data_IF_126475570499
#
_entry.id   IF_126475570499
#
_cell.length_a   1.000
_cell.length_b   1.000
_cell.length_c   1.000
_cell.angle_alpha   90.00
_cell.angle_beta   90.00
_cell.angle_gamma   90.00
#
_symmetry.space_group_name_H-M   'P 1'
#
loop_
_entity.id
_entity.type
_entity.pdbx_description
1 polymer ?
#
# COMPACT_ATOMS: atom_id res chain seq x y z
N UNK A 1 21.78 -33.44 25.74
CA UNK A 1 20.93 -33.51 26.65
C UNK A 1 22.06 -32.10 27.28
N UNK A 2 21.22 -31.02 27.72
CA UNK A 2 20.82 -29.78 29.18
C UNK A 2 20.02 -28.92 28.78
N UNK A 3 18.97 -28.75 28.59
CA UNK A 3 18.28 -27.11 28.62
C UNK A 3 18.64 -26.45 29.20
N UNK A 4 18.37 -25.06 29.50
CA UNK A 4 18.29 -23.86 30.45
C UNK A 4 17.79 -23.08 29.85
N UNK A 5 16.18 -23.25 30.19
CA UNK A 5 15.35 -21.80 30.20
C UNK A 5 15.66 -20.78 31.60
N UNK A 6 15.59 -19.59 31.53
CA UNK A 6 15.05 -18.54 32.21
C UNK A 6 14.15 -18.15 31.96
N UNK A 7 13.26 -18.35 32.93
CA UNK A 7 11.67 -17.34 32.91
C UNK A 7 11.54 -15.85 33.22
N UNK A 8 11.22 -15.19 33.23
CA UNK A 8 11.02 -13.48 34.06
C UNK A 8 9.26 -13.02 33.75
N UNK A 9 8.83 -12.66 35.01
CA UNK A 9 7.76 -12.32 34.83
C UNK A 9 7.38 -10.88 35.00
N UNK A 10 6.24 -10.48 34.34
CA UNK A 10 5.65 -9.07 34.69
C UNK A 10 4.74 -9.27 35.90
N UNK A 11 5.16 -8.00 36.54
CA UNK A 11 3.98 -7.18 37.17
C UNK A 11 4.52 -5.63 37.09
N UNK A 12 3.64 -4.46 37.14
CA UNK A 12 3.47 -3.19 36.55
C UNK A 12 3.58 -2.30 38.05
N UNK A 13 4.06 -0.95 38.25
CA UNK A 13 3.39 0.16 38.75
C UNK A 13 4.22 1.19 38.70
N UNK A 14 3.37 2.43 39.06
CA UNK A 14 3.49 3.72 39.18
C UNK A 14 4.55 4.80 38.31
N UNK A 15 3.25 5.64 38.20
CA UNK A 15 3.66 7.11 37.12
C UNK A 15 3.87 7.66 37.97
N UNK A 16 5.13 8.17 38.08
CA UNK A 16 5.30 10.41 38.66
C UNK A 16 6.08 10.75 37.70
N UNK A 17 5.35 11.87 37.50
CA UNK A 17 5.50 13.00 36.68
C UNK A 17 7.21 13.70 36.97
N UNK A 18 7.50 14.30 37.07
CA UNK A 18 8.81 15.40 36.76
C UNK A 18 9.34 16.18 35.67
N UNK A 19 9.22 17.34 35.11
CA UNK A 19 9.42 18.16 34.34
C UNK A 19 10.88 18.82 35.00
N UNK A 20 11.69 18.66 34.27
CA UNK A 20 12.92 19.36 34.10
C UNK A 20 13.76 19.95 32.54
N UNK A 21 13.66 20.46 31.94
CA UNK A 21 14.08 21.13 30.47
C UNK A 21 15.49 21.48 30.88
N UNK A 22 16.57 21.27 30.28
CA UNK A 22 17.99 22.01 29.85
C UNK A 22 18.35 21.72 28.44
N UNK A 23 18.83 22.82 27.53
CA UNK A 23 19.28 22.68 26.70
C UNK A 23 20.80 22.65 26.50
N UNK A 24 21.46 21.62 25.43
CA UNK A 24 22.91 22.18 25.18
C UNK A 24 23.32 21.87 23.39
N UNK A 25 23.38 23.00 23.18
CA UNK A 25 23.68 23.14 21.66
C UNK A 25 24.81 22.05 21.98
N UNK A 26 25.42 21.53 20.70
CA UNK A 26 26.99 21.36 20.15
C UNK A 26 27.17 21.95 18.70
N UNK A 27 27.79 22.88 18.65
CA UNK A 27 28.93 23.10 17.57
C UNK A 27 29.96 22.60 17.56
N UNK A 28 31.20 21.80 16.55
CA UNK A 28 31.71 21.57 16.27
C UNK A 28 32.77 21.91 14.92
N UNK A 29 33.71 22.64 15.05
CA UNK A 29 34.59 23.26 14.28
C UNK A 29 35.31 22.05 13.57
N UNK A 30 35.95 21.69 12.64
CA UNK A 30 36.89 21.05 11.59
C UNK A 30 37.60 22.07 11.62
N UNK A 31 39.14 22.04 11.85
CA UNK A 31 40.18 22.22 11.31
C UNK A 31 41.46 21.70 11.49
N UNK A 32 42.40 21.59 10.84
CA UNK A 32 43.95 21.60 11.07
C UNK A 32 44.31 19.45 10.52
N UNK A 33 45.04 19.49 9.64
CA UNK A 33 46.05 19.98 8.81
C UNK A 33 47.27 19.41 8.14
N UNK A 34 47.41 19.42 6.67
CA UNK A 34 48.49 18.48 6.26
C UNK A 34 49.65 19.05 6.70
N UNK A 35 50.59 17.52 6.52
CA UNK A 35 52.03 17.49 5.65
C UNK A 35 52.99 16.32 6.17
N UNK A 36 53.39 15.78 5.18
CA UNK A 36 55.10 15.01 5.10
C UNK A 36 55.28 14.68 3.84
N UNK A 37 56.05 14.60 3.72
CA UNK A 37 57.21 14.64 2.25
C UNK A 37 57.53 13.56 1.95
N UNK A 38 58.13 13.12 0.49
CA UNK A 38 58.44 12.05 0.00
C UNK A 38 59.79 11.14 -0.40
N UNK A 39 59.14 9.76 -0.80
CA UNK A 39 60.66 8.89 -1.40
C UNK A 39 60.21 8.18 -2.88
N UNK A 40 61.15 8.98 -4.12
CA UNK A 40 61.87 8.03 -4.81
C UNK A 40 61.25 6.78 -5.47
N UNK A 41 61.52 6.86 -6.90
CA UNK A 41 61.17 5.89 -7.79
C UNK A 41 61.75 4.77 -8.25
N UNK A 42 60.78 3.75 -8.71
CA UNK A 42 61.83 3.05 -9.75
C UNK A 42 60.95 2.36 -10.65
N UNK A 43 60.91 2.33 -12.17
CA UNK A 43 60.38 1.39 -13.00
C UNK A 43 61.00 0.28 -13.42
N UNK A 44 60.23 -0.58 -13.67
CA UNK A 44 60.19 -0.78 -15.20
C UNK A 44 59.18 -1.28 -15.97
N UNK A 45 59.50 -1.16 -17.39
CA UNK A 45 59.01 -1.34 -18.88
C UNK A 45 58.19 -2.92 -18.86
N UNK A 46 57.26 -3.25 -19.56
CA UNK A 46 57.25 -4.62 -20.81
C UNK A 46 55.65 -5.07 -20.24
N UNK A 47 55.06 -5.43 -21.27
CA UNK A 47 55.19 -5.04 -23.33
C UNK A 47 53.36 -5.19 -23.17
N UNK A 48 53.01 -4.42 -24.43
CA UNK A 48 52.31 -5.04 -25.42
C UNK A 48 50.95 -5.45 -25.30
N UNK A 49 50.21 -4.82 -26.34
CA UNK A 49 49.19 -5.22 -27.83
C UNK A 49 48.22 -4.31 -27.47
N UNK A 50 48.06 -3.71 -29.03
CA UNK A 50 47.04 -3.75 -30.18
C UNK A 50 45.79 -2.54 -29.73
N UNK A 51 46.57 -1.72 -30.62
CA UNK A 51 45.70 -0.24 -31.01
C UNK A 51 44.88 -0.77 -32.60
N UNK A 52 44.22 -0.42 -32.50
CA UNK A 52 42.85 -0.62 -34.07
C UNK A 52 41.66 -0.16 -34.02
N UNK A 53 40.90 0.65 -34.85
CA UNK A 53 41.38 2.36 -35.32
C UNK A 53 40.23 2.53 -35.47
N UNK A 54 39.99 4.44 -35.23
CA UNK A 54 39.23 5.45 -35.54
C UNK A 54 39.37 5.86 -37.15
N UNK A 55 37.94 6.33 -37.75
CA UNK A 55 38.35 6.16 -39.39
C UNK A 55 37.84 8.10 -39.48
N UNK A 56 38.29 8.48 -40.52
CA UNK A 56 38.16 9.99 -40.31
C UNK A 56 36.62 10.15 -41.16
N UNK A 57 36.46 11.73 -41.48
CA UNK A 57 35.75 12.57 -41.65
C UNK A 57 36.18 12.11 -43.38
N UNK A 58 35.66 13.10 -44.13
CA UNK A 58 35.73 14.65 -44.57
C UNK A 58 34.08 15.25 -45.20
N UNK A 59 34.70 16.36 -45.89
CA UNK A 59 34.06 17.45 -45.60
C UNK A 59 32.55 18.22 -46.44
N UNK A 60 32.38 19.05 -45.91
CA UNK A 60 31.52 20.24 -46.45
C UNK A 60 31.93 20.91 -47.55
N UNK A 61 30.52 21.55 -48.55
CA UNK A 61 30.52 22.88 -49.55
C UNK A 61 30.27 23.94 -48.50
N UNK A 62 31.41 25.20 -49.06
CA UNK A 62 31.27 26.70 -48.82
C UNK A 62 29.88 27.45 -49.29
N UNK A 63 30.04 28.66 -49.02
CA UNK A 63 29.34 29.69 -49.45
C UNK A 63 29.67 31.05 -48.73
N UNK A 64 30.68 31.34 -48.86
CA UNK A 64 31.44 33.10 -48.91
C UNK A 64 30.61 34.10 -48.64
N UNK A 65 30.87 34.78 -47.92
CA UNK A 65 30.92 36.63 -47.93
C UNK A 65 29.88 37.19 -48.19
N UNK A 66 30.07 38.08 -46.81
CA UNK A 66 30.35 39.60 -47.01
C UNK A 66 30.86 40.77 -45.98
N UNK A 67 31.98 40.83 -45.35
CA UNK A 67 32.64 41.89 -44.95
C UNK A 67 32.14 43.39 -43.87
N UNK A 68 32.83 43.17 -43.24
CA UNK A 68 33.13 44.82 -42.65
C UNK A 68 32.19 45.58 -41.90
N UNK A 69 32.51 45.95 -40.56
CA UNK A 69 33.97 47.07 -40.09
C UNK A 69 33.78 47.05 -38.73
N UNK A 70 34.75 47.46 -38.07
CA UNK A 70 35.05 47.66 -36.83
C UNK A 70 35.31 49.04 -36.49
N UNK A 71 35.03 50.06 -35.13
CA UNK A 71 35.29 51.37 -35.37
C UNK A 71 35.73 51.01 -33.66
N UNK A 72 36.96 51.81 -33.12
CA UNK A 72 37.31 52.37 -31.97
C UNK A 72 36.29 53.30 -31.08
N UNK A 73 36.52 53.00 -29.46
CA UNK A 73 37.57 53.35 -28.57
C UNK A 73 36.96 54.84 -28.25
N UNK A 74 36.70 54.95 -26.57
CA UNK A 74 37.07 56.01 -25.71
C UNK A 74 35.39 56.86 -25.69
N UNK A 75 35.03 56.80 -23.87
CA UNK A 75 35.71 57.98 -23.26
C UNK A 75 34.49 57.51 -21.93
N UNK A 76 35.55 58.17 -20.71
CA UNK A 76 35.56 57.80 -19.62
C UNK A 76 34.14 59.03 -18.98
N UNK A 77 33.97 58.62 -17.92
CA UNK A 77 33.34 59.02 -16.74
C UNK A 77 32.54 58.54 -15.56
N UNK A 78 33.12 58.40 -14.74
CA UNK A 78 32.97 58.80 -13.60
C UNK A 78 31.59 59.60 -13.16
N UNK A 79 30.66 59.00 -12.23
CA UNK A 79 29.83 59.58 -11.01
C UNK A 79 29.59 58.46 -10.25
N UNK A 80 29.74 59.17 -8.84
CA UNK A 80 29.92 58.62 -7.63
C UNK A 80 28.29 58.21 -7.32
N UNK A 81 27.95 57.78 -5.95
CA UNK A 81 27.01 57.48 -5.53
C UNK A 81 25.85 58.18 -4.66
N UNK A 82 24.56 58.29 -4.43
CA UNK A 82 23.83 58.67 -3.54
C UNK A 82 23.72 57.48 -2.75
N UNK A 83 23.82 57.85 -1.15
CA UNK A 83 23.97 57.37 -0.11
C UNK A 83 22.32 58.34 0.06
N UNK A 84 21.47 57.31 0.85
CA UNK A 84 20.49 57.87 1.81
C UNK A 84 19.60 56.80 2.10
N UNK A 85 19.66 56.20 3.48
CA UNK A 85 18.43 55.61 4.45
C UNK A 85 17.19 55.94 4.41
N UNK A 86 16.23 55.10 4.26
CA UNK A 86 14.75 55.45 4.91
C UNK A 86 14.06 54.21 5.10
N UNK A 87 13.81 53.90 6.30
CA UNK A 87 13.25 52.68 7.08
C UNK A 87 11.88 52.94 7.44
N UNK A 88 11.06 52.12 6.75
CA UNK A 88 9.59 52.54 7.37
C UNK A 88 8.83 52.69 8.13
N UNK A 89 8.46 53.10 8.27
CA UNK A 89 7.23 53.77 9.72
C UNK A 89 6.38 52.91 10.36
N UNK A 90 6.61 52.14 11.16
CA UNK A 90 5.27 51.66 12.57
C UNK A 90 5.97 51.53 14.13
N UNK A 91 7.34 52.09 14.12
CA UNK A 91 7.26 52.07 15.57
C UNK A 91 6.84 53.53 16.09
N UNK A 92 5.52 53.32 16.79
CA UNK A 92 5.30 53.97 18.00
C UNK A 92 3.76 54.00 18.43
N UNK A 93 3.80 53.50 19.46
CA UNK A 93 2.23 53.20 19.79
C UNK A 93 1.62 51.71 20.53
N UNK A 94 1.88 52.33 21.80
CA UNK A 94 1.40 50.69 23.13
C UNK A 94 0.33 51.13 23.26
N UNK A 95 -0.43 50.36 23.48
CA UNK A 95 -1.61 49.98 24.50
C UNK A 95 -3.14 49.80 24.16
N UNK A 96 -3.85 48.90 23.55
CA UNK A 96 -4.94 48.07 24.27
C UNK A 96 -5.48 47.51 23.69
N UNK A 97 -5.75 46.02 24.83
CA UNK A 97 -6.31 44.71 24.63
C UNK A 97 -7.89 44.91 23.74
N UNK A 98 -7.70 44.66 22.25
CA UNK A 98 -9.00 44.51 22.07
C UNK A 98 -9.19 42.79 21.93
N UNK A 99 -10.81 42.80 23.16
CA UNK A 99 -11.17 41.37 22.17
C UNK A 99 -11.69 41.66 20.67
N UNK A 100 -10.90 40.32 20.00
CA UNK A 100 -11.45 40.00 18.72
C UNK A 100 -12.60 39.13 19.27
N UNK A 101 -14.28 39.88 19.31
CA UNK A 101 -15.37 39.20 19.24
C UNK A 101 -15.41 38.54 17.29
N UNK A 102 -16.16 37.40 17.48
CA UNK A 102 -16.54 37.42 15.83
C UNK A 102 -17.74 37.73 15.32
N UNK A 103 -17.94 38.08 14.52
CA UNK A 103 -19.14 38.84 13.95
C UNK A 103 -19.74 37.95 13.41
N UNK A 104 -21.52 37.50 14.11
CA UNK A 104 -21.91 36.50 13.20
C UNK A 104 -22.68 37.37 12.61
N UNK A 105 -23.51 37.27 10.76
CA UNK A 105 -24.22 37.54 10.90
C UNK A 105 -25.42 37.21 10.79
N UNK A 106 -26.66 38.01 11.79
CA UNK A 106 -28.01 38.19 12.23
C UNK A 106 -29.24 37.22 11.15
N UNK A 107 -28.32 36.45 10.37
CA UNK A 107 -29.66 35.74 9.49
C UNK A 107 -29.72 34.35 9.42
N UNK A 108 -28.84 33.75 10.56
CA UNK A 108 -29.07 32.28 10.47
C UNK A 108 -29.25 31.89 12.03
N UNK A 109 -30.65 32.24 13.01
CA UNK A 109 -30.75 31.83 14.05
C UNK A 109 -32.57 31.13 13.95
N UNK A 110 -33.20 31.81 12.80
CA UNK A 110 -34.70 31.37 13.08
C UNK A 110 -34.84 30.17 12.24
N UNK A 111 -33.99 29.26 10.94
CA UNK A 111 -34.50 27.75 11.40
C UNK A 111 -33.79 26.95 11.28
N UNK A 112 -32.66 26.65 11.92
CA UNK A 112 -32.08 26.37 12.79
C UNK A 112 -32.71 25.95 14.98
N UNK A 113 -33.53 26.75 15.28
CA UNK A 113 -34.35 26.91 16.68
C UNK A 113 -36.28 26.14 15.87
N UNK A 114 -36.06 26.46 14.52
CA UNK A 114 -37.42 25.38 14.25
C UNK A 114 -37.32 23.70 13.88
N UNK A 115 -35.86 23.24 13.91
CA UNK A 115 -36.06 22.20 13.57
C UNK A 115 -35.00 20.93 15.27
N UNK A 116 -35.33 22.26 16.05
CA UNK A 116 -34.55 21.07 17.08
C UNK A 116 -35.68 21.09 18.27
N UNK A 117 -37.15 21.57 17.99
CA UNK A 117 -38.22 21.39 18.60
C UNK A 117 -39.24 20.61 18.46
N UNK A 118 -38.78 19.88 17.49
CA UNK A 118 -39.64 18.64 16.44
C UNK A 118 -39.20 17.27 16.72
N UNK A 119 -38.36 16.54 17.81
CA UNK A 119 -38.09 15.08 18.42
C UNK A 119 -38.25 15.32 20.05
N UNK A 120 -38.89 14.58 19.98
CA UNK A 120 -39.16 14.25 21.84
C UNK A 120 -40.67 14.73 22.38
N UNK A 121 -41.40 14.14 22.43
CA UNK A 121 -42.85 14.29 22.96
C UNK A 121 -42.91 12.83 23.54
N UNK A 122 -42.07 12.57 24.99
CA UNK A 122 -42.29 11.61 25.39
C UNK A 122 -43.38 11.17 25.98
N UNK A 123 -44.53 12.11 26.57
CA UNK A 123 -45.85 11.91 27.35
C UNK A 123 -47.15 11.79 26.77
N UNK A 124 -47.43 11.13 26.36
CA UNK A 124 -48.98 10.78 25.76
C UNK A 124 -48.44 9.18 25.34
N UNK A 125 -49.43 8.51 26.33
CA UNK A 125 -50.18 7.18 26.26
C UNK A 125 -51.00 6.93 26.93
N UNK A 126 -52.45 6.93 26.29
CA UNK A 126 -53.74 6.78 26.81
C UNK A 126 -53.79 5.50 27.82
N UNK A 127 -54.47 6.35 28.96
CA UNK A 127 -54.89 5.58 29.90
C UNK A 127 -55.89 4.73 29.86
N UNK A 128 -56.18 3.40 29.40
CA UNK A 128 -57.41 2.51 29.32
C UNK A 128 -57.28 2.24 30.93
N UNK A 129 -58.75 2.69 31.38
CA UNK A 129 -59.76 2.01 32.59
C UNK A 129 -59.52 0.43 32.68
N UNK A 130 -59.18 -0.13 34.04
CA UNK A 130 -59.08 -1.20 34.71
C UNK A 130 -60.62 -1.17 34.83
N UNK A 131 -61.68 -2.17 34.89
CA UNK A 131 -62.57 -2.72 35.82
C UNK A 131 -62.38 -3.27 36.66
N UNK A 132 -62.54 -2.91 38.09
CA UNK A 132 -62.64 -3.60 39.51
C UNK A 132 -62.82 -5.07 39.79
N UNK A 133 -62.07 -5.49 40.70
CA UNK A 133 -62.00 -6.81 40.92
C UNK A 133 -63.16 -8.02 40.82
N UNK A 134 -62.43 -8.93 40.35
CA UNK A 134 -63.69 -10.26 40.81
C UNK A 134 -62.08 -11.04 41.16
N UNK A 135 -61.76 -11.40 42.02
CA UNK A 135 -60.51 -12.34 42.73
C UNK A 135 -60.74 -13.91 42.06
N UNK A 136 -60.49 -14.39 40.43
CA UNK A 136 -59.98 -15.65 40.61
C UNK A 136 -58.81 -15.62 41.20
N UNK A 137 -58.48 -16.03 41.90
CA UNK A 137 -57.17 -16.70 42.85
C UNK A 137 -56.84 -18.27 41.66
N UNK A 138 -56.29 -18.02 40.77
CA UNK A 138 -55.78 -19.60 40.61
C UNK A 138 -55.28 -20.68 41.67
N UNK A 139 -55.88 -21.20 41.60
CA UNK A 139 -55.64 -22.42 42.53
C UNK A 139 -53.65 -22.61 42.72
N UNK A 140 -53.19 -22.10 43.77
CA UNK A 140 -51.69 -22.37 43.80
C UNK A 140 -50.92 -23.43 42.62
N UNK A 141 -50.18 -22.82 41.88
CA UNK A 141 -49.91 -24.31 40.74
C UNK A 141 -48.73 -24.60 42.00
N UNK A 142 -49.12 -26.06 42.12
CA UNK A 142 -48.22 -27.36 42.87
C UNK A 142 -47.17 -27.34 41.52
N UNK A 143 -45.79 -26.63 41.82
CA UNK A 143 -45.05 -26.38 41.68
C UNK A 143 -44.79 -28.24 41.41
N UNK A 144 -44.84 -28.84 39.45
CA UNK A 144 -44.41 -29.81 39.11
C UNK A 144 -43.83 -30.51 40.04
N UNK A 145 -43.58 -31.24 41.14
CA UNK A 145 -42.57 -31.90 41.83
C UNK A 145 -41.63 -32.33 40.74
N UNK A 146 -40.36 -31.74 40.61
CA UNK A 146 -39.46 -32.08 39.50
C UNK A 146 -39.00 -33.14 39.80
N UNK A 147 -39.47 -34.07 38.69
CA UNK A 147 -38.96 -35.72 38.79
C UNK A 147 -37.33 -35.19 38.19
N UNK A 148 -36.52 -34.54 38.80
CA UNK A 148 -35.60 -34.45 38.69
C UNK A 148 -34.50 -35.09 39.82
N UNK A 149 -35.11 -36.81 39.78
CA UNK A 149 -34.40 -37.69 40.46
C UNK A 149 -34.32 -38.75 39.57
N UNK A 150 -34.73 -38.41 38.35
CA UNK A 150 -33.21 -39.08 37.31
C UNK A 150 -31.46 -38.78 37.79
N UNK A 151 -31.29 -39.64 39.02
CA UNK A 151 -29.90 -39.47 38.85
C UNK A 151 -29.71 -39.48 37.55
N UNK A 152 -28.40 -38.29 37.04
CA UNK A 152 -27.89 -38.67 36.44
C UNK A 152 -26.52 -39.54 36.16
N UNK A 153 -26.98 -40.83 35.65
CA UNK A 153 -25.79 -41.90 35.47
C UNK A 153 -24.64 -41.59 35.61
N UNK A 154 -24.11 -42.57 37.26
CA UNK A 154 -22.46 -41.79 37.17
C UNK A 154 -21.77 -41.31 36.00
N UNK A 155 -20.93 -40.86 35.89
CA UNK A 155 -19.66 -40.33 35.13
C UNK A 155 -19.18 -41.51 34.32
N UNK A 156 -18.69 -42.94 35.20
CA UNK A 156 -18.43 -43.82 34.79
C UNK A 156 -19.47 -44.59 33.71
N UNK A 157 -20.93 -44.46 33.62
CA UNK A 157 -21.61 -45.23 32.75
C UNK A 157 -22.10 -44.33 31.24
N UNK A 158 -21.80 -42.90 31.52
CA UNK A 158 -21.39 -42.16 30.40
C UNK A 158 -19.57 -42.36 29.68
N UNK A 159 -18.86 -42.88 30.09
CA UNK A 159 -17.92 -43.13 30.02
C UNK A 159 -17.25 -44.61 29.35
N UNK A 160 -18.52 -45.65 29.76
CA UNK A 160 -18.30 -46.92 29.11
C UNK A 160 -18.16 -46.59 27.87
N UNK A 161 -17.23 -46.49 27.19
CA UNK A 161 -17.10 -46.53 25.50
C UNK A 161 -18.53 -47.51 24.63
N UNK A 162 -19.29 -47.08 23.94
CA UNK A 162 -19.65 -47.80 23.27
C UNK A 162 -19.20 -49.19 23.06
N UNK A 163 -20.33 -50.19 22.79
CA UNK A 163 -19.18 -51.53 22.61
C UNK A 163 -19.12 -51.04 21.14
N UNK A 164 -18.06 -50.95 21.13
CA UNK A 164 -17.60 -50.15 19.36
C UNK A 164 -17.74 -51.46 18.67
N UNK A 165 -18.77 -50.59 18.16
CA UNK A 165 -19.09 -51.51 16.69
C UNK A 165 -17.81 -51.40 15.93
N UNK A 166 -17.33 -53.04 15.58
CA UNK A 166 -15.93 -53.05 15.11
C UNK A 166 -15.94 -52.02 13.91
N UNK A 167 -15.23 -50.78 14.60
CA UNK A 167 -15.04 -50.16 13.06
C UNK A 167 -14.12 -50.84 12.48
N UNK A 168 -14.00 -51.70 11.72
CA UNK A 168 -12.89 -52.53 10.81
C UNK A 168 -11.91 -51.57 10.78
N UNK A 169 -10.79 -51.95 11.67
CA UNK A 169 -9.71 -51.45 11.59
C UNK A 169 -9.49 -51.28 10.18
N UNK A 170 -9.28 -50.28 9.94
CA UNK A 170 -8.32 -50.90 7.48
C UNK A 170 -6.97 -51.29 8.25
N UNK A 171 -7.02 -52.63 8.89
CA UNK A 171 -5.85 -53.55 8.77
C UNK A 171 -5.73 -54.04 7.30
N UNK A 172 -6.58 -53.67 6.62
CA UNK A 172 -6.08 -53.83 5.16
C UNK A 172 -4.95 -52.48 5.00
N UNK A 173 -3.98 -52.18 5.26
CA UNK A 173 -3.35 -51.43 3.87
C UNK A 173 -3.77 -51.73 2.51
N UNK A 174 -4.82 -51.27 1.98
CA UNK A 174 -4.92 -51.52 0.69
C UNK A 174 -4.08 -50.75 -0.43
N UNK A 175 -2.80 -51.12 -0.81
CA UNK A 175 -2.25 -50.35 -1.61
C UNK A 175 -2.72 -50.56 -3.02
N UNK A 176 -2.82 -49.13 -3.81
CA UNK A 176 -2.87 -49.17 -5.18
C UNK A 176 -1.52 -48.63 -6.09
N UNK A 177 -1.54 -49.60 -6.92
CA UNK A 177 -0.72 -49.36 -7.67
C UNK A 177 -1.33 -47.89 -8.82
N UNK A 178 -0.35 -47.25 -8.93
CA UNK A 178 -0.89 -45.55 -10.14
C UNK A 178 0.63 -45.54 -11.17
N UNK A 179 0.15 -45.99 -12.19
CA UNK A 179 1.09 -45.91 -13.62
C UNK A 179 1.08 -44.41 -13.84
N UNK A 180 -0.14 -43.67 -14.07
CA UNK A 180 0.15 -42.26 -14.53
C UNK A 180 -1.03 -41.80 -13.41
N UNK A 181 0.02 -40.15 -12.99
CA UNK A 181 -0.71 -39.46 -12.61
C UNK A 181 -1.72 -38.46 -14.28
N UNK A 182 -3.05 -38.30 -14.02
CA UNK A 182 -3.60 -37.08 -15.17
C UNK A 182 -3.91 -36.09 -14.54
N UNK A 183 -3.76 -34.99 -14.88
CA UNK A 183 -3.76 -33.35 -14.71
C UNK A 183 -4.95 -32.66 -15.37
N UNK A 184 -6.07 -32.18 -14.52
CA UNK A 184 -6.72 -31.16 -14.81
C UNK A 184 -7.14 -29.45 -14.13
N UNK A 185 -7.41 -28.73 -15.17
CA UNK A 185 -7.71 -27.10 -14.66
C UNK A 185 -6.43 -26.42 -14.20
N UNK A 186 -5.08 -27.25 -14.86
CA UNK A 186 -3.60 -26.45 -14.78
C UNK A 186 -3.70 -25.78 -16.27
N UNK A 187 -2.86 -24.29 -16.00
CA UNK A 187 -2.82 -23.43 -17.49
C UNK A 187 -1.32 -22.73 -16.40
N UNK A 188 -1.18 -22.52 -15.44
CA UNK A 188 0.07 -22.05 -14.49
C UNK A 188 1.11 -23.15 -14.86
N UNK A 189 1.79 -24.36 -14.86
CA UNK A 189 2.14 -25.69 -15.16
C UNK A 189 1.94 -26.60 -16.38
N UNK A 190 3.00 -26.86 -17.11
CA UNK A 190 2.56 -27.74 -17.77
C UNK A 190 2.24 -29.47 -17.50
N UNK A 191 1.98 -29.99 -18.14
CA UNK A 191 1.55 -31.57 -17.30
C UNK A 191 2.88 -32.33 -17.16
N UNK A 192 3.96 -31.80 -17.85
CA UNK A 192 5.00 -32.73 -17.65
C UNK A 192 5.87 -32.21 -16.27
N UNK A 193 5.72 -31.05 -16.23
CA UNK A 193 6.36 -30.09 -14.24
C UNK A 193 5.42 -31.17 -13.45
N UNK A 194 4.22 -31.33 -13.49
CA UNK A 194 3.47 -32.00 -12.68
C UNK A 194 3.67 -33.45 -12.31
N UNK A 195 4.31 -33.84 -13.80
CA UNK A 195 4.84 -35.05 -13.52
C UNK A 195 6.27 -35.54 -13.02
N UNK A 196 7.02 -34.57 -13.25
CA UNK A 196 8.18 -34.78 -12.68
C UNK A 196 7.96 -34.29 -11.02
N UNK A 197 7.01 -33.49 -10.38
CA UNK A 197 6.99 -33.65 -9.01
C UNK A 197 5.85 -34.78 -8.56
N UNK A 198 5.48 -35.78 -9.33
CA UNK A 198 4.47 -36.66 -8.73
C UNK A 198 5.15 -38.23 -8.90
N UNK A 199 6.53 -38.16 -10.24
CA UNK A 199 7.16 -39.44 -10.63
C UNK A 199 7.10 -40.47 -8.73
N UNK A 200 7.91 -39.74 -7.95
CA UNK A 200 8.22 -40.69 -6.63
C UNK A 200 6.41 -42.09 -6.27
N UNK A 201 5.86 -41.36 -6.50
CA UNK A 201 4.16 -42.13 -6.54
C UNK A 201 3.81 -42.85 -7.75
N UNK A 202 4.82 -42.91 -8.61
CA UNK A 202 4.01 -43.98 -9.83
C UNK A 202 5.18 -45.27 -10.17
N UNK A 203 4.64 -46.19 -10.84
CA UNK A 203 4.84 -47.49 -10.53
C UNK A 203 5.43 -47.99 -9.58
N UNK A 204 4.60 -48.26 -8.63
CA UNK A 204 5.03 -49.17 -7.54
C UNK A 204 3.36 -49.07 -6.59
N UNK A 205 3.54 -49.84 -6.02
CA UNK A 205 2.44 -50.01 -4.75
C UNK A 205 2.69 -48.73 -3.71
N UNK A 206 1.25 -47.73 -3.93
CA UNK A 206 1.49 -46.79 -2.78
C UNK A 206 0.37 -46.92 -1.97
N UNK A 207 0.15 -46.30 -0.47
CA UNK A 207 -0.76 -46.48 -0.06
C UNK A 207 -2.13 -45.26 0.12
N UNK A 208 -3.00 -45.12 0.58
CA UNK A 208 -3.79 -43.72 0.31
C UNK A 208 -3.24 -42.56 1.22
N UNK A 209 -2.32 -42.72 1.93
CA UNK A 209 -1.93 -41.67 2.84
C UNK A 209 -0.82 -41.05 1.66
N UNK A 210 0.25 -42.15 0.88
CA UNK A 210 1.07 -41.79 -0.27
C UNK A 210 -0.27 -40.82 -1.27
N UNK A 211 -0.63 -41.29 -1.82
CA UNK A 211 -1.94 -40.63 -2.87
C UNK A 211 -2.36 -39.23 -2.55
N UNK A 212 -2.36 -39.07 -1.17
CA UNK A 212 -2.69 -37.23 -0.42
C UNK A 212 -1.24 -37.04 -0.34
N UNK A 213 -0.01 -37.32 -0.66
CA UNK A 213 1.12 -36.85 -0.20
C UNK A 213 1.66 -36.37 -2.32
N UNK A 214 0.83 -37.34 -2.84
CA UNK A 214 1.25 -36.59 -4.50
C UNK A 214 0.14 -35.50 -5.09
N UNK A 215 -0.89 -35.57 -4.18
CA UNK A 215 -1.33 -34.02 -4.19
C UNK A 215 -0.78 -33.00 -3.75
N UNK A 216 -0.23 -33.46 -2.56
CA UNK A 216 0.44 -32.10 -1.62
C UNK A 216 1.23 -31.29 -2.29
N UNK A 217 1.84 -32.60 -3.02
CA UNK A 217 3.31 -31.82 -3.93
C UNK A 217 3.40 -31.51 -4.92
N UNK A 218 2.11 -31.46 -5.58
CA UNK A 218 1.44 -30.79 -6.49
C UNK A 218 1.05 -29.48 -5.67
N UNK A 219 0.18 -29.05 -4.78
CA UNK A 219 0.28 -28.09 -4.38
C UNK A 219 1.32 -27.24 -3.83
N UNK A 220 2.65 -27.95 -3.24
CA UNK A 220 3.36 -27.27 -3.04
C UNK A 220 4.03 -26.91 -3.58
N UNK A 221 3.98 -27.67 -5.33
CA UNK A 221 4.57 -26.65 -6.50
C UNK A 221 3.90 -24.98 -6.69
N UNK A 222 2.64 -25.02 -6.56
CA UNK A 222 1.95 -23.79 -6.56
C UNK A 222 2.17 -22.96 -5.81
N UNK A 223 2.17 -23.20 -4.21
CA UNK A 223 2.74 -22.38 -3.66
C UNK A 223 3.78 -21.86 -3.31
N UNK A 224 5.02 -22.51 -3.77
CA UNK A 224 6.64 -22.29 -3.83
C UNK A 224 6.43 -21.96 -4.85
N UNK A 225 6.04 -21.77 -5.93
CA UNK A 225 6.15 -20.69 -7.05
C UNK A 225 5.34 -19.16 -6.78
N UNK A 226 4.78 -18.87 -5.78
CA UNK A 226 3.84 -18.24 -5.20
C UNK A 226 2.14 -17.89 -5.83
N UNK A 227 1.76 -18.88 -6.28
CA UNK A 227 0.17 -19.53 -6.42
C UNK A 227 -0.59 -19.57 -5.15
N UNK A 228 -0.33 -18.66 -3.93
CA UNK A 228 -0.72 -19.23 -2.80
C UNK A 228 -2.62 -19.43 -3.14
N UNK A 229 -3.02 -19.14 -3.58
CA UNK A 229 -4.68 -19.13 -4.05
C UNK A 229 -5.40 -20.24 -4.61
N UNK A 230 -4.39 -20.98 -5.21
CA UNK A 230 -4.28 -22.46 -5.87
C UNK A 230 -4.02 -23.40 -4.88
N UNK A 231 -4.72 -24.84 -5.62
CA UNK A 231 -4.24 -25.86 -4.30
C UNK A 231 -4.73 -27.09 -5.70
N UNK A 232 -4.26 -28.09 -5.33
CA UNK A 232 -4.88 -29.75 -5.98
C UNK A 232 -5.72 -30.22 -5.02
N UNK A 233 -6.58 -31.41 -5.60
CA UNK A 233 -7.31 -32.22 -4.99
C UNK A 233 -7.91 -33.69 -5.46
N UNK A 234 -7.93 -34.09 -5.16
CA UNK A 234 -8.32 -35.94 -5.79
C UNK A 234 -9.54 -35.76 -6.03
N UNK A 235 -10.28 -35.63 -7.20
CA UNK A 235 -12.44 -35.83 -7.49
C UNK A 235 -12.44 -37.78 -7.03
N UNK A 236 -13.48 -37.75 -6.22
CA UNK A 236 -14.04 -39.20 -6.86
C UNK A 236 -14.18 -39.51 -7.55
N UNK A 237 -13.23 -40.90 -7.75
CA UNK A 237 -12.74 -42.01 -9.31
C UNK A 237 -13.08 -43.27 -8.57
N UNK A 238 -13.34 -44.17 -9.91
CA UNK A 238 -12.40 -45.53 -9.11
C UNK A 238 -11.22 -45.39 -9.80
N UNK A 239 -10.67 -46.38 -8.73
CA UNK A 239 -9.28 -46.82 -8.98
C UNK A 239 -8.55 -47.98 -9.95
N UNK A 240 -9.60 -48.14 -10.29
CA UNK A 240 -9.33 -49.62 -11.54
C UNK A 240 -8.69 -49.21 -12.85
N UNK A 241 -8.25 -48.43 -12.99
CA UNK A 241 -7.43 -48.31 -14.24
C UNK A 241 -6.17 -48.31 -14.26
N UNK A 242 -5.70 -48.18 -13.23
CA UNK A 242 -3.98 -47.90 -13.04
C UNK A 242 -3.78 -46.21 -12.80
N UNK A 243 -4.82 -45.32 -13.75
CA UNK A 243 -4.38 -43.73 -13.76
C UNK A 243 -5.49 -43.19 -12.95
N UNK A 244 -4.61 -41.91 -11.66
CA UNK A 244 -5.22 -41.47 -10.69
C UNK A 244 -5.64 -40.06 -11.32
N UNK A 245 -6.71 -39.55 -11.37
CA UNK A 245 -6.75 -37.66 -11.64
C UNK A 245 -6.64 -37.24 -10.42
N UNK A 246 -5.84 -36.15 -10.76
CA UNK A 246 -5.79 -34.69 -9.97
C UNK A 246 -5.97 -33.77 -10.49
N UNK A 247 -7.52 -33.20 -10.12
CA UNK A 247 -7.71 -32.30 -10.39
C UNK A 247 -7.18 -30.55 -9.42
N UNK A 248 -6.48 -29.74 -10.30
CA UNK A 248 -5.95 -28.76 -9.79
C UNK A 248 -7.15 -27.12 -9.98
N UNK A 249 -7.02 -26.56 -9.03
CA UNK A 249 -8.08 -25.60 -8.56
C UNK A 249 -7.12 -24.34 -8.90
N UNK A 250 -7.26 -23.63 -9.72
CA UNK A 250 -6.29 -22.74 -9.94
C UNK A 250 -7.12 -21.03 -9.43
N UNK A 251 -6.36 -20.52 -8.26
CA UNK A 251 -7.05 -19.62 -7.78
C UNK A 251 -7.11 -17.83 -8.75
N UNK A 252 -7.91 -17.33 -8.45
CA UNK A 252 -7.97 -15.91 -8.87
C UNK A 252 -8.86 -14.69 -8.21
N UNK A 253 -8.60 -14.00 -8.74
CA UNK A 253 -9.57 -12.43 -8.02
C UNK A 253 -11.00 -12.52 -8.47
N UNK A 254 -11.86 -12.53 -7.61
CA UNK A 254 -13.53 -12.26 -7.93
C UNK A 254 -13.43 -10.34 -7.91
N UNK A 255 -13.24 -9.70 -7.43
CA UNK A 255 -13.35 -8.31 -7.00
C UNK A 255 -11.67 -7.54 -6.51
N UNK A 256 -11.62 -6.43 -6.93
CA UNK A 256 -10.87 -5.65 -6.56
C UNK A 256 -11.72 -4.47 -5.78
N UNK A 257 -11.67 -4.24 -4.70
CA UNK A 257 -12.71 -3.52 -4.14
C UNK A 257 -11.19 -2.45 -3.57
N UNK A 258 -11.54 -0.71 -3.54
CA UNK A 258 -10.96 0.60 -3.25
C UNK A 258 -11.29 1.18 -2.36
N UNK A 259 -10.97 1.11 -1.26
CA UNK A 259 -12.17 2.00 -0.09
C UNK A 259 -10.67 3.33 0.24
N UNK A 260 -11.23 4.45 1.21
CA UNK A 260 -10.38 5.81 1.15
C UNK A 260 -10.28 6.66 0.46
N UNK A 261 -10.43 6.51 -1.20
CA UNK A 261 -10.68 7.68 -1.84
C UNK A 261 -11.64 8.95 -1.52
N UNK A 262 -11.29 9.49 -1.98
CA UNK A 262 -11.90 11.15 -1.76
C UNK A 262 -12.02 11.83 -3.13
N UNK A 263 -11.26 12.25 -3.83
CA UNK A 263 -10.54 12.41 -5.12
C UNK A 263 -10.31 11.84 -6.52
N UNK A 264 -9.23 10.93 -5.93
CA UNK A 264 -9.04 9.97 -6.96
C UNK A 264 -10.21 8.92 -7.27
N UNK A 265 -10.42 8.71 -8.44
CA UNK A 265 -11.14 7.59 -8.68
C UNK A 265 -10.47 6.38 -7.81
N UNK A 266 -11.44 5.44 -7.81
CA UNK A 266 -11.42 4.06 -7.45
C UNK A 266 -10.21 3.20 -8.55
N UNK A 267 -11.61 3.32 -9.45
CA UNK A 267 -11.08 2.88 -11.06
C UNK A 267 -9.85 3.12 -11.53
N UNK A 268 -8.74 4.45 -10.86
CA UNK A 268 -7.71 4.82 -11.46
C UNK A 268 -6.97 3.69 -10.70
N UNK A 269 -6.73 3.08 -9.48
CA UNK A 269 -6.61 2.30 -8.58
C UNK A 269 -6.47 1.03 -9.14
N UNK A 270 -7.97 0.87 -9.60
CA UNK A 270 -8.82 -1.00 -9.87
C UNK A 270 -8.00 -1.00 -10.95
N UNK A 271 -7.79 -0.36 -11.72
CA UNK A 271 -6.90 -0.50 -13.40
C UNK A 271 -5.61 -0.97 -13.58
N UNK A 272 -4.70 -0.26 -12.65
CA UNK A 272 -3.50 -0.32 -12.19
C UNK A 272 -3.30 -1.86 -11.37
N UNK A 273 -3.78 -2.46 -10.82
CA UNK A 273 -3.98 -3.50 -10.31
C UNK A 273 -3.87 -4.58 -11.29
N UNK A 274 -4.88 -4.47 -11.98
CA UNK A 274 -5.59 -5.76 -13.21
C UNK A 274 -4.86 -6.19 -13.84
N UNK A 275 -3.66 -5.38 -14.03
CA UNK A 275 -2.20 -5.84 -14.68
C UNK A 275 -1.84 -6.76 -14.11
N UNK A 276 -1.89 -7.32 -12.80
CA UNK A 276 -1.12 -7.76 -12.03
C UNK A 276 -1.81 -9.16 -11.84
N UNK A 277 -2.97 -9.26 -11.84
CA UNK A 277 -4.27 -10.32 -11.31
C UNK A 277 -4.52 -10.75 -11.99
N UNK A 278 -3.95 -11.35 -13.59
CA UNK A 278 -4.31 -12.26 -13.81
C UNK A 278 -4.51 -13.50 -13.25
N UNK A 279 -5.12 -14.88 -13.39
CA UNK A 279 -5.76 -16.14 -13.37
C UNK A 279 -4.66 -17.18 -13.82
N UNK A 280 -4.17 -17.86 -13.21
CA UNK A 280 -3.90 -18.01 -11.74
C UNK A 280 -3.52 -16.49 -11.00
N UNK A 281 -4.01 -16.29 -9.90
CA UNK A 281 -3.53 -15.20 -9.26
C UNK A 281 -1.90 -15.65 -8.93
N UNK A 282 -0.76 -14.87 -8.97
CA UNK A 282 0.48 -14.63 -8.14
C UNK A 282 0.69 -13.87 -7.62
N UNK A 283 0.77 -13.91 -5.81
CA UNK A 283 1.24 -12.75 -5.44
C UNK A 283 2.55 -12.35 -5.49
N UNK A 284 3.50 -12.70 -5.76
CA UNK A 284 4.64 -11.82 -6.29
C UNK A 284 4.52 -10.75 -7.43
N UNK A 285 3.48 -10.53 -8.41
CA UNK A 285 3.12 -10.25 -9.33
C UNK A 285 2.31 -8.93 -8.46
N UNK A 286 1.14 -9.32 -7.97
CA UNK A 286 -0.01 -8.50 -6.92
C UNK A 286 1.35 -7.56 -6.22
N UNK A 287 2.24 -7.73 -5.70
CA UNK A 287 3.25 -7.38 -4.55
C UNK A 287 3.66 -6.11 -5.08
N UNK A 288 4.23 -6.71 -6.37
CA UNK A 288 4.96 -5.77 -7.20
C UNK A 288 4.30 -4.27 -7.71
N UNK A 289 2.65 -4.76 -8.45
CA UNK A 289 1.74 -4.03 -8.81
C UNK A 289 1.56 -3.17 -7.63
N UNK A 290 1.23 -3.47 -6.46
CA UNK A 290 0.98 -2.24 -5.05
C UNK A 290 2.23 -1.95 -4.67
N UNK A 291 3.33 -2.26 -4.94
CA UNK A 291 4.55 -1.46 -4.32
C UNK A 291 4.69 -0.16 -5.76
N UNK A 292 4.28 -0.57 -6.79
CA UNK A 292 4.14 0.48 -8.04
C UNK A 292 3.40 1.74 -7.89
N UNK A 293 2.51 1.05 -7.04
CA UNK A 293 1.20 1.69 -6.74
C UNK A 293 1.46 3.12 -5.57
N UNK A 294 2.20 2.53 -4.51
CA UNK A 294 2.87 3.28 -3.30
C UNK A 294 3.58 4.48 -4.27
N UNK A 295 3.89 3.71 -5.28
CA UNK A 295 5.18 5.01 -5.86
C UNK A 295 4.45 6.48 -6.22
N UNK A 296 3.16 5.80 -6.58
CA UNK A 296 2.32 7.21 -6.97
C UNK A 296 2.07 8.65 -6.05
N UNK A 297 2.69 9.86 -6.48
CA UNK A 297 2.54 10.92 -5.20
C UNK A 297 1.67 10.98 -4.67
N UNK A 298 0.27 10.62 -5.70
CA UNK A 298 -1.31 11.13 -5.10
C UNK A 298 -1.53 9.91 -3.65
N UNK A 299 -0.52 9.03 -3.52
CA UNK A 299 -0.74 7.96 -2.39
C UNK A 299 -0.06 8.44 -1.35
N UNK A 300 -0.49 8.69 0.03
CA UNK A 300 0.49 8.87 1.06
C UNK A 300 0.33 7.07 1.54
N UNK A 301 -0.32 7.19 1.44
CA UNK A 301 -0.30 5.19 2.26
C UNK A 301 -1.54 4.61 1.53
N UNK A 302 -0.91 3.38 1.45
CA UNK A 302 -1.34 2.09 0.84
C UNK A 302 -1.72 0.64 2.05
N UNK A 303 -2.68 0.35 2.03
CA UNK A 303 -2.45 -1.21 2.58
C UNK A 303 -4.00 -2.12 1.61
N UNK A 304 -3.72 -3.34 1.42
CA UNK A 304 -4.14 -4.34 0.97
C UNK A 304 -4.33 -5.52 1.78
N UNK A 305 -5.47 -6.32 1.30
CA UNK A 305 -5.81 -7.65 2.15
C UNK A 305 -6.24 -8.82 1.19
N UNK A 306 -6.27 -9.51 1.33
CA UNK A 306 -7.04 -10.53 0.15
C UNK A 306 -7.48 -11.63 1.20
N UNK A 307 -9.09 -11.75 1.01
CA UNK A 307 -9.78 -12.35 1.65
C UNK A 307 -10.22 -13.48 1.07
N UNK A 308 -11.55 -14.46 0.83
CA UNK A 308 -12.12 -15.30 0.28
C UNK A 308 -13.37 -14.91 -0.76
N UNK A 309 -13.04 -14.84 -1.95
CA UNK A 309 -14.60 -14.27 -2.41
C UNK A 309 -15.35 -15.31 -2.21
N UNK A 310 -16.56 -15.08 -3.19
CA UNK A 310 -17.98 -15.28 -3.44
C UNK A 310 -18.23 -17.30 -3.76
N UNK A 311 -17.00 -17.76 -4.24
CA UNK A 311 -16.64 -19.30 -4.39
C UNK A 311 -15.63 -19.85 -4.68
N UNK A 312 -15.84 -20.93 -4.85
CA UNK A 312 -14.31 -21.77 -4.46
C UNK A 312 -13.46 -21.52 -5.42
N UNK A 313 -11.96 -21.14 -5.19
CA UNK A 313 -10.82 -20.70 -6.16
C UNK A 313 -10.82 -19.23 -6.24
N UNK A 314 -11.85 -18.60 -5.66
CA UNK A 314 -11.87 -16.74 -5.59
C UNK A 314 -11.76 -16.48 -4.43
N UNK A 315 -10.70 -15.02 -4.91
CA UNK A 315 -10.62 -14.01 -3.71
C UNK A 315 -10.85 -12.63 -3.83
N UNK A 316 -10.86 -12.03 -2.99
CA UNK A 316 -11.06 -10.50 -2.89
C UNK A 316 -10.22 -10.00 -2.07
N UNK A 317 -10.01 -8.81 -3.37
CA UNK A 317 -8.92 -7.56 -2.86
C UNK A 317 -9.05 -6.58 -2.05
N UNK A 318 -9.00 -6.39 -0.82
CA UNK A 318 -9.86 -5.52 -0.67
C UNK A 318 -8.40 -3.86 -0.24
N UNK A 319 -8.31 -2.91 -0.83
CA UNK A 319 -7.50 -1.96 -0.85
C UNK A 319 -7.67 -0.81 -0.15
N UNK A 320 -7.37 -0.21 0.73
CA UNK A 320 -7.24 0.95 1.58
C UNK A 320 -6.00 1.67 1.51
N UNK A 321 -6.82 2.88 0.96
CA UNK A 321 -5.72 3.76 0.65
C UNK A 321 -5.87 5.51 1.50
N UNK A 322 -4.90 6.16 1.95
CA UNK A 322 -4.88 7.64 1.90
C UNK A 322 -4.48 8.17 1.20
N UNK A 323 -5.28 9.19 0.32
CA UNK A 323 -4.56 10.28 -0.91
C UNK A 323 -3.89 11.55 -0.04
N UNK A 324 -2.96 11.63 -0.95
CA UNK A 324 -1.44 12.28 -0.39
C UNK A 324 -2.48 13.79 -0.83
N UNK A 325 -1.83 14.79 -0.41
CA UNK A 325 -2.75 16.29 -1.08
C UNK A 325 -1.58 16.69 -2.71
N UNK A 326 -2.89 16.51 -3.19
CA UNK A 326 -2.69 16.78 -4.70
C UNK A 326 -2.54 18.53 -5.04
N UNK A 327 -2.56 19.34 -3.84
CA UNK A 327 -2.22 20.79 -4.36
C UNK A 327 -0.85 21.12 -3.72
N UNK A 328 -0.08 21.75 -5.03
CA UNK A 328 1.20 22.37 -4.49
C UNK A 328 0.99 23.33 -5.03
N UNK A 329 1.94 24.66 -4.29
CA UNK A 329 2.11 25.96 -4.56
C UNK A 329 3.99 26.52 -4.35
N UNK A 330 4.55 26.91 -5.35
CA UNK A 330 6.12 27.43 -4.97
C UNK A 330 6.40 28.85 -6.07
N UNK A 331 6.81 29.50 -4.73
CA UNK A 331 7.45 30.55 -5.09
C UNK A 331 8.90 30.31 -5.61
N UNK A 332 9.33 31.15 -7.01
CA UNK A 332 10.63 30.88 -7.44
C UNK A 332 11.69 32.37 -7.44
N UNK A 333 12.71 32.40 -6.76
CA UNK A 333 13.65 33.42 -7.01
C UNK A 333 14.78 33.18 -7.05
N UNK A 334 15.66 33.52 -8.35
CA UNK A 334 16.90 32.59 -9.08
C UNK A 334 17.71 33.59 -9.54
N UNK A 335 19.47 33.49 -10.19
CA UNK A 335 19.36 34.58 -10.88
C UNK A 335 20.15 33.74 -11.80
N UNK A 336 19.76 32.24 -12.74
CA UNK A 336 19.97 31.44 -13.66
C UNK A 336 20.00 32.06 -15.06
N UNK A 337 19.21 33.11 -15.80
CA UNK A 337 18.83 34.02 -16.80
C UNK A 337 20.31 34.50 -17.41
N UNK A 338 20.27 34.61 -18.79
CA UNK A 338 21.60 35.69 -19.10
C UNK A 338 20.68 36.77 -19.16
N UNK A 339 22.48 37.57 -18.72
CA UNK A 339 22.36 39.00 -18.61
C UNK A 339 21.34 39.87 -18.99
N UNK A 340 21.22 39.45 -20.78
CA UNK A 340 21.00 40.12 -21.65
C UNK A 340 19.29 39.94 -21.96
N UNK A 341 18.68 39.71 -20.99
CA UNK A 341 17.23 39.21 -20.35
C UNK A 341 16.51 39.42 -19.11
N UNK A 342 17.56 40.17 -18.10
CA UNK A 342 17.17 39.71 -17.29
C UNK A 342 18.20 38.76 -16.29
N UNK A 343 19.16 38.66 -15.25
CA UNK A 343 19.43 37.50 -15.12
C UNK A 343 18.63 37.13 -13.85
N UNK A 344 17.65 38.19 -13.00
CA UNK A 344 17.14 37.74 -12.16
C UNK A 344 15.96 37.48 -12.66
N UNK A 345 15.60 36.18 -12.46
CA UNK A 345 13.77 35.38 -12.59
C UNK A 345 13.23 35.44 -11.11
N UNK A 346 11.67 35.84 -10.89
CA UNK A 346 10.68 35.68 -10.05
C UNK A 346 9.89 34.98 -10.46
N UNK A 347 9.04 34.17 -9.73
CA UNK A 347 8.06 33.25 -10.14
C UNK A 347 7.34 32.77 -9.23
N UNK A 348 5.86 32.36 -9.58
CA UNK A 348 5.11 31.60 -8.85
C UNK A 348 4.59 30.50 -9.85
N UNK A 349 4.44 28.93 -9.29
CA UNK A 349 4.02 27.84 -9.97
C UNK A 349 2.42 27.57 -8.91
N UNK A 350 1.70 27.19 -9.48
CA UNK A 350 0.34 26.44 -8.86
C UNK A 350 0.40 25.00 -9.20
N UNK A 351 -0.05 23.80 -8.84
CA UNK A 351 -0.33 22.82 -9.35
C UNK A 351 -1.17 22.24 -8.45
N UNK A 352 -2.12 21.46 -9.18
CA UNK A 352 -2.92 20.32 -8.59
C UNK A 352 -3.22 19.18 -9.76
N UNK A 353 -2.19 17.57 -9.04
CA UNK A 353 -1.51 16.27 -9.25
C UNK A 353 -3.21 15.31 -9.32
N UNK A 354 -4.01 15.96 -8.97
CA UNK A 354 -4.98 14.91 -9.58
C UNK A 354 -6.29 15.60 -10.25
N UNK A 355 -6.79 16.61 -10.69
CA UNK A 355 -7.90 17.45 -10.97
C UNK A 355 -9.22 16.82 -11.28
N UNK A 356 -9.36 15.39 -12.01
CA UNK A 356 -10.17 15.07 -12.58
C UNK A 356 -10.80 13.73 -12.24
N UNK A 357 -9.53 13.55 -11.10
CA UNK A 357 -9.40 12.47 -10.43
C UNK A 357 -8.76 11.04 -11.24
N UNK A 358 -7.94 11.27 -12.08
CA UNK A 358 -8.02 10.02 -13.38
C UNK A 358 -6.29 10.53 -12.96
N UNK A 359 -5.54 10.21 -11.93
CA UNK A 359 -4.10 10.91 -12.16
C UNK A 359 -3.57 12.09 -12.72
N UNK A 360 -4.51 13.01 -13.59
CA UNK A 360 -4.18 13.73 -13.75
C UNK A 360 -3.82 15.17 -13.59
N UNK A 361 -2.86 15.64 -14.11
CA UNK A 361 -2.23 17.11 -13.18
C UNK A 361 -2.08 18.42 -14.04
N UNK A 362 -2.70 19.06 -13.35
CA UNK A 362 -3.15 20.76 -13.99
C UNK A 362 -1.42 21.55 -13.15
N UNK A 363 -0.82 22.18 -14.15
CA UNK A 363 -0.18 23.25 -13.64
C UNK A 363 0.20 24.39 -14.65
N UNK A 364 0.16 25.94 -13.39
CA UNK A 364 0.22 26.76 -14.06
C UNK A 364 0.96 27.43 -13.39
N UNK A 365 2.41 28.24 -13.86
CA UNK A 365 3.37 28.77 -13.66
C UNK A 365 3.57 30.46 -14.67
N UNK A 366 3.57 31.21 -13.43
CA UNK A 366 3.99 32.65 -14.19
C UNK A 366 5.26 33.17 -13.50
N UNK A 367 6.12 33.54 -14.65
CA UNK A 367 7.76 33.98 -14.38
C UNK A 367 7.99 35.15 -14.84
N UNK A 368 8.50 36.46 -14.61
CA UNK A 368 9.12 37.58 -14.68
C UNK A 368 10.58 37.78 -14.86
N UNK A 369 10.86 38.16 -15.27
CA UNK A 369 12.85 39.14 -15.34
C UNK A 369 12.36 40.56 -15.89
N UNK A 370 13.52 41.23 -15.73
CA UNK A 370 13.58 42.72 -15.82
C UNK A 370 13.47 42.61 -17.52
N UNK A 371 13.51 41.32 -18.64
CA UNK A 371 13.43 42.00 -19.67
C UNK A 371 12.35 40.58 -20.66
N UNK A 372 11.74 39.90 -19.73
CA UNK A 372 10.79 39.05 -20.36
C UNK A 372 9.50 38.45 -19.54
N UNK A 373 8.33 38.34 -19.50
CA UNK A 373 7.60 37.35 -19.30
C UNK A 373 7.19 36.26 -19.61
N UNK A 374 6.79 35.41 -18.71
CA UNK A 374 6.44 33.62 -19.08
C UNK A 374 5.27 33.38 -18.44
N UNK A 375 4.30 32.60 -19.06
CA UNK A 375 3.43 31.92 -18.57
C UNK A 375 3.00 30.52 -19.30
N UNK A 376 3.38 29.33 -18.49
CA UNK A 376 3.44 28.17 -19.10
C UNK A 376 2.10 27.49 -18.16
N UNK A 377 1.09 26.82 -19.66
CA UNK A 377 0.09 26.43 -18.84
C UNK A 377 0.03 24.32 -19.30
N UNK A 378 0.39 23.84 -18.14
CA UNK A 378 0.45 22.31 -18.96
C UNK A 378 -0.76 21.51 -18.46
N UNK A 379 -1.21 20.45 -18.65
CA UNK A 379 -2.13 19.93 -18.63
C UNK A 379 -1.63 18.02 -18.83
N UNK A 380 -1.43 17.54 -18.49
CA UNK A 380 -1.23 15.62 -18.18
C UNK A 380 -2.06 14.68 -17.88
N UNK A 381 -2.63 14.14 -18.53
CA UNK A 381 -3.26 12.86 -18.66
C UNK A 381 -2.50 11.39 -18.42
N UNK A 382 -2.29 10.69 -17.78
CA UNK A 382 -1.91 8.96 -18.16
C UNK A 382 -2.71 8.25 -18.52
N UNK A 383 -2.35 7.68 -19.47
CA UNK A 383 -3.27 7.13 -20.49
C UNK A 383 -2.97 5.48 -20.17
N UNK A 384 -1.80 4.64 -19.75
CA UNK A 384 -1.55 3.35 -19.22
C UNK A 384 -2.15 3.33 -18.15
N UNK A 385 -2.71 1.81 -17.76
CA UNK A 385 -3.01 1.92 -16.92
C UNK A 385 -1.51 0.97 -16.11
#
# INVERSE_FOLDING_TARGET
>A
MLNSFVYFDILPSTRRRNVQLRFSSITALLTTLWLITPVKAETPCSGKHKQLQQINSPPSPDLSVRNNKPLLSQNNANLSPPAYLQKPPWEQGVGKHRKIVPYLPDKFSSQVKQAIDSVIDLTKIPNSSRPDGSQITPPPLSAPELLWSQLLPPPEELLEPPATPEVPSPSIQETITVDKFEFTGNTAFSEQELATVTEPFTNRPITFAELLSARTAVTKLYTDNGYLTSGAFIPPQSLDGGSVTIAILEGGLDEIEVNGTKRLNSGYVRSRLEIATGKPLNVQHLLDALRLLQLDPLIENLSAELSTGSGPGTSLLTVTLTEANSWSSQIIANNGRSPSVGSFRRGVSLRQANLLGLGDGLSVSYTNTDGSDGIDLNYSLPINP
#
